data_IF_573443226154
#
_entry.id   IF_573443226154
#
_cell.length_a   1.000
_cell.length_b   1.000
_cell.length_c   1.000
_cell.angle_alpha   90.00
_cell.angle_beta   90.00
_cell.angle_gamma   90.00
#
_symmetry.space_group_name_H-M   'P 1'
#
loop_
_entity.id
_entity.type
_entity.pdbx_description
1 polymer ?
#
# COMPACT_ATOMS: atom_id res chain seq x y z
N UNK A 1 15.13 -2.33 6.09
CA UNK A 1 14.97 -3.64 5.70
C UNK A 1 14.02 -3.08 3.65
N UNK A 2 12.92 -2.09 3.85
CA UNK A 2 12.25 -1.67 2.22
C UNK A 2 13.52 -1.81 1.35
N UNK A 3 14.75 -0.60 1.26
CA UNK A 3 15.81 -0.62 0.72
C UNK A 3 16.67 -1.84 0.66
N UNK A 4 17.08 -2.53 1.37
CA UNK A 4 17.43 -3.80 0.96
C UNK A 4 16.48 -5.05 -0.47
N UNK A 5 15.45 -5.02 0.16
CA UNK A 5 14.31 -5.97 -0.72
C UNK A 5 14.31 -5.00 -2.07
N UNK A 6 13.79 -3.55 -1.88
CA UNK A 6 14.23 -2.59 -3.27
C UNK A 6 15.30 -2.97 -4.23
N UNK A 7 16.53 -3.02 -3.18
CA UNK A 7 17.62 -3.10 -4.38
C UNK A 7 17.90 -5.11 -5.20
N UNK A 8 17.44 -5.72 -4.39
CA UNK A 8 17.16 -6.97 -4.16
C UNK A 8 16.34 -7.74 -5.63
N UNK A 9 15.01 -6.65 -5.86
CA UNK A 9 13.97 -6.54 -6.35
C UNK A 9 14.43 -5.64 -7.99
N UNK A 10 15.48 -5.00 -7.83
CA UNK A 10 15.64 -4.22 -9.17
C UNK A 10 16.88 -5.28 -9.75
N UNK A 11 17.91 -5.95 -8.92
CA UNK A 11 19.01 -6.67 -9.30
C UNK A 11 18.07 -8.11 -10.21
N UNK A 12 16.50 -8.38 -9.50
CA UNK A 12 16.14 -9.68 -10.45
C UNK A 12 15.80 -9.12 -11.52
N UNK A 13 14.94 -7.98 -11.69
CA UNK A 13 14.28 -7.71 -12.80
C UNK A 13 15.77 -7.58 -13.96
N UNK A 14 16.60 -6.81 -13.30
CA UNK A 14 18.24 -6.96 -14.63
C UNK A 14 18.21 -7.95 -14.83
N UNK A 15 18.50 -8.91 -14.11
CA UNK A 15 18.81 -10.26 -14.77
C UNK A 15 17.32 -11.25 -15.12
N UNK A 16 16.57 -10.74 -15.45
CA UNK A 16 15.21 -11.10 -15.65
C UNK A 16 15.28 -12.90 -15.28
N UNK A 17 15.22 -12.64 -13.68
CA UNK A 17 14.72 -14.05 -13.01
C UNK A 17 13.38 -14.84 -13.48
N UNK A 18 13.64 -15.89 -13.56
CA UNK A 18 12.36 -16.72 -14.41
C UNK A 18 11.05 -16.18 -13.39
N UNK A 19 10.02 -15.70 -13.76
CA UNK A 19 8.65 -15.84 -12.23
C UNK A 19 9.04 -14.46 -11.79
N UNK A 20 9.68 -13.44 -11.72
CA UNK A 20 9.98 -12.40 -10.86
C UNK A 20 8.94 -11.08 -11.67
N UNK A 21 7.81 -10.66 -11.44
CA UNK A 21 7.07 -9.76 -11.99
C UNK A 21 7.52 -8.31 -11.47
N UNK A 22 7.93 -8.63 -10.46
CA UNK A 22 8.06 -6.89 -9.66
C UNK A 22 7.96 -7.54 -8.50
N UNK A 23 7.16 -6.18 -7.00
CA UNK A 23 7.58 -5.97 -5.67
C UNK A 23 6.48 -6.14 -5.53
N UNK A 24 5.98 -6.13 -4.56
CA UNK A 24 4.84 -5.83 -3.29
C UNK A 24 5.65 -5.45 -2.29
N UNK A 25 5.16 -3.88 -1.68
CA UNK A 25 5.73 -3.81 -0.33
C UNK A 25 4.62 -3.50 0.52
N UNK A 26 4.30 -4.52 1.22
CA UNK A 26 3.30 -4.62 2.32
C UNK A 26 3.78 -3.48 2.99
N UNK A 27 3.13 -2.43 3.41
CA UNK A 27 3.60 -1.47 4.54
C UNK A 27 5.36 -0.96 4.52
N UNK A 28 6.15 0.06 4.94
CA UNK A 28 5.57 0.25 6.53
C UNK A 28 4.31 1.04 7.21
N UNK A 29 3.69 1.90 6.03
CA UNK A 29 2.70 2.74 6.28
C UNK A 29 1.31 1.75 6.03
N UNK A 30 1.03 1.46 7.32
CA UNK A 30 -0.39 0.66 7.79
C UNK A 30 -0.85 1.33 8.83
N UNK A 31 -1.51 0.53 9.75
CA UNK A 31 -2.52 1.39 10.46
C UNK A 31 -2.19 0.39 11.99
N UNK A 32 -1.22 1.00 12.87
CA UNK A 32 -0.78 -0.24 14.12
C UNK A 32 -2.36 -0.73 14.78
N UNK A 33 -3.37 -0.32 14.73
CA UNK A 33 -4.67 -0.72 15.27
C UNK A 33 -4.59 -2.14 13.91
N UNK A 34 -4.36 -2.16 13.03
CA UNK A 34 -4.89 -3.26 12.20
C UNK A 34 -2.99 -4.63 11.76
N UNK A 35 -2.34 -4.26 12.75
CA UNK A 35 -0.86 -4.59 12.56
C UNK A 35 -0.74 -5.56 12.20
N UNK A 36 -1.82 -6.86 12.19
CA UNK A 36 -1.91 -8.35 12.04
C UNK A 36 -0.69 -9.20 12.50
N UNK A 37 0.76 -9.94 11.56
CA UNK A 37 1.98 -10.16 11.74
C UNK A 37 2.75 -9.37 11.81
N UNK A 38 2.98 -7.55 10.97
CA UNK A 38 3.87 -6.71 11.39
C UNK A 38 4.11 -6.08 12.49
N UNK A 39 5.43 -6.01 12.49
CA UNK A 39 6.34 -5.44 13.96
C UNK A 39 6.02 -4.01 13.81
N UNK A 40 4.85 -3.97 15.27
CA UNK A 40 4.47 -2.60 15.35
C UNK A 40 5.58 -1.38 15.30
N UNK A 41 6.55 -1.81 16.00
CA UNK A 41 7.79 -0.40 15.63
C UNK A 41 8.36 -0.11 14.59
N UNK A 42 7.96 -0.97 13.53
CA UNK A 42 8.33 -0.47 12.02
C UNK A 42 7.44 0.34 11.35
N UNK A 43 5.80 0.07 12.05
CA UNK A 43 4.82 0.86 11.18
C UNK A 43 5.22 2.57 11.85
N UNK A 44 4.49 3.35 10.60
CA UNK A 44 5.24 4.48 10.39
C UNK A 44 4.20 5.58 9.59
N UNK A 45 4.05 6.59 10.07
CA UNK A 45 3.08 7.69 8.68
C UNK A 45 3.98 7.41 7.41
N UNK A 46 3.60 8.11 6.27
CA UNK A 46 4.19 7.98 5.06
C UNK A 46 5.24 9.63 5.08
N UNK A 47 6.45 9.29 4.81
CA UNK A 47 7.13 10.91 4.68
C UNK A 47 7.41 11.05 3.06
N UNK A 48 7.63 12.60 2.99
CA UNK A 48 8.04 13.04 1.45
C UNK A 48 9.16 12.12 0.73
N UNK A 49 9.82 11.68 1.75
CA UNK A 49 11.59 10.87 1.35
C UNK A 49 10.55 9.48 0.99
N UNK A 50 9.71 8.71 2.10
CA UNK A 50 9.03 7.63 1.36
C UNK A 50 8.74 7.60 0.01
N UNK A 51 7.76 8.26 -0.05
CA UNK A 51 7.21 8.81 -1.43
C UNK A 51 7.77 8.92 -2.90
N UNK A 52 8.60 9.36 -2.37
CA UNK A 52 10.21 9.96 -3.35
C UNK A 52 10.67 8.53 -4.05
N UNK A 53 11.03 7.80 -2.42
CA UNK A 53 11.93 6.29 -2.70
C UNK A 53 11.06 5.49 -3.42
N UNK A 54 9.41 5.20 -3.35
CA UNK A 54 8.68 4.76 -3.64
C UNK A 54 8.63 5.00 -5.50
N UNK A 55 8.31 6.25 -5.78
CA UNK A 55 8.39 6.74 -7.02
C UNK A 55 9.97 6.38 -8.09
N UNK A 56 10.82 6.67 -7.46
CA UNK A 56 12.57 5.97 -7.59
C UNK A 56 12.53 4.98 -8.00
N UNK A 57 11.77 3.80 -7.03
CA UNK A 57 11.82 2.70 -7.53
C UNK A 57 11.07 1.95 -8.33
N UNK A 58 10.07 2.63 -8.71
CA UNK A 58 9.06 1.90 -9.63
C UNK A 58 9.64 2.27 -11.08
N UNK A 59 10.59 2.73 -11.37
CA UNK A 59 11.61 2.95 -12.56
C UNK A 59 12.74 2.28 -12.91
N UNK A 60 12.75 1.26 -11.97
CA UNK A 60 13.68 0.02 -11.78
C UNK A 60 12.83 -1.37 -11.59
N UNK A 61 11.65 -1.03 -11.76
CA UNK A 61 10.83 -2.62 -11.46
C UNK A 61 9.80 -2.24 -12.55
N UNK A 62 9.61 -3.50 -13.47
CA UNK A 62 8.31 -3.62 -13.86
C UNK A 62 7.03 -4.10 -13.34
N UNK A 63 6.66 -3.80 -12.29
CA UNK A 63 5.80 -3.77 -11.50
C UNK A 63 6.06 -3.21 -10.09
N UNK A 64 5.54 -2.43 -9.80
CA UNK A 64 5.33 -2.03 -7.96
C UNK A 64 4.17 -2.27 -7.38
N UNK A 65 4.03 -2.94 -6.32
CA UNK A 65 2.52 -2.60 -5.65
C UNK A 65 2.79 -2.11 -4.00
N UNK A 66 1.98 -1.05 -3.63
CA UNK A 66 1.92 -1.28 -2.60
C UNK A 66 1.01 -1.41 -1.82
N UNK A 67 1.21 -1.95 -0.41
CA UNK A 67 0.00 -1.67 0.39
C UNK A 67 0.01 -0.52 1.72
N UNK A 68 -1.18 -0.10 1.72
CA UNK A 68 -1.19 1.37 2.76
C UNK A 68 -2.32 1.39 3.29
N UNK A 69 -2.32 1.72 4.57
CA UNK A 69 -3.40 2.19 5.69
C UNK A 69 -4.19 3.52 5.55
N UNK A 70 -4.89 4.00 4.77
CA UNK A 70 -5.58 5.47 4.97
C UNK A 70 -5.65 6.72 6.22
N UNK A 71 -4.59 5.81 7.21
CA UNK A 71 -4.52 6.16 8.37
C UNK A 71 -3.29 6.99 8.64
N UNK A 72 -2.52 6.49 7.74
CA UNK A 72 -0.68 6.79 7.35
C UNK A 72 -0.37 7.66 6.63
N UNK A 73 -1.04 7.47 5.89
CA UNK A 73 -1.37 8.31 4.10
C UNK A 73 -2.04 9.15 3.88
N UNK A 74 -1.52 10.28 3.32
CA UNK A 74 -2.63 11.13 2.72
C UNK A 74 -3.21 11.26 1.62
N UNK A 75 -4.58 11.11 0.68
CA UNK A 75 -4.91 10.81 -0.09
C UNK A 75 -3.56 11.61 -1.34
N UNK A 76 -3.70 12.99 -1.38
CA UNK A 76 -2.73 12.95 -2.20
C UNK A 76 -1.48 12.42 -2.58
N UNK A 77 -0.74 12.16 -1.71
CA UNK A 77 0.66 11.08 -1.69
C UNK A 77 0.01 10.06 -2.72
N UNK A 78 -1.18 9.10 -2.90
CA UNK A 78 -1.92 8.34 -3.45
C UNK A 78 -1.50 8.41 -5.16
N UNK A 79 -1.88 9.79 -5.09
CA UNK A 79 -2.74 9.83 -6.58
C UNK A 79 -1.15 10.16 -7.16
N UNK A 80 -0.18 11.02 -6.60
CA UNK A 80 1.26 10.89 -7.00
C UNK A 80 2.18 9.45 -7.34
N UNK A 81 1.83 8.34 -6.51
CA UNK A 81 2.55 6.92 -6.45
C UNK A 81 1.80 6.60 -7.60
N UNK A 82 0.09 6.76 -7.83
CA UNK A 82 -0.43 6.31 -8.97
C UNK A 82 -0.11 6.82 -10.40
N UNK A 83 -0.01 8.62 -10.50
CA UNK A 83 0.57 8.72 -11.44
C UNK A 83 1.98 8.59 -11.96
N UNK A 84 2.71 8.34 -11.05
CA UNK A 84 4.32 7.34 -10.92
C UNK A 84 4.06 5.82 -11.62
N UNK A 85 2.74 5.20 -11.73
CA UNK A 85 2.52 3.94 -12.41
C UNK A 85 2.58 2.83 -11.55
N UNK A 86 2.75 3.49 -9.98
CA UNK A 86 2.27 2.34 -8.61
C UNK A 86 1.28 1.74 -8.84
N UNK A 87 1.38 0.28 -8.36
CA UNK A 87 -0.59 0.05 -7.99
C UNK A 87 -0.70 0.26 -6.45
N UNK A 88 -1.52 1.23 -5.70
CA UNK A 88 -1.85 0.88 -4.63
C UNK A 88 -3.01 0.65 -4.07
N UNK A 89 -2.60 -0.24 -3.21
CA UNK A 89 -3.49 -1.22 -2.56
C UNK A 89 -4.11 -0.41 -1.24
N UNK A 90 -5.45 -0.78 -0.71
CA UNK A 90 -5.42 -0.52 0.64
C UNK A 90 -5.81 -1.82 1.97
N UNK A 91 -5.20 -1.31 2.96
CA UNK A 91 -5.12 -2.79 3.65
C UNK A 91 -4.40 -2.55 5.07
N UNK A 92 -4.68 -3.34 5.76
CA UNK A 92 -4.09 -3.15 7.36
C UNK A 92 -4.53 -1.82 7.82
N UNK A 93 -5.84 -1.30 7.80
CA UNK A 93 -6.75 -0.32 7.91
C UNK A 93 -7.83 -0.47 8.86
N UNK A 94 -8.32 0.47 9.62
CA UNK A 94 -9.37 0.66 10.78
C UNK A 94 -10.31 1.38 10.26
N UNK A 95 -10.44 2.00 8.95
CA UNK A 95 -10.47 3.61 8.14
C UNK A 95 -12.31 2.88 8.03
N UNK A 96 -12.79 4.33 7.81
CA UNK A 96 -13.92 3.93 7.46
C UNK A 96 -14.31 4.04 6.19
N UNK A 97 -15.83 4.14 5.69
CA UNK A 97 -16.56 3.85 4.07
C UNK A 97 -15.74 4.94 3.32
N UNK A 98 -15.96 5.89 4.01
CA UNK A 98 -16.11 7.47 3.51
C UNK A 98 -14.57 7.62 3.02
N UNK A 99 -13.84 7.63 4.35
CA UNK A 99 -12.16 7.62 3.66
C UNK A 99 -11.37 6.56 3.17
N UNK A 100 -11.93 5.10 2.97
CA UNK A 100 -11.67 4.18 1.54
C UNK A 100 -12.04 5.01 0.64
N UNK A 101 -13.15 5.34 -0.21
CA UNK A 101 -13.94 6.05 -0.76
C UNK A 101 -12.63 7.33 -1.57
N UNK A 102 -12.56 7.95 -0.68
CA UNK A 102 -11.56 9.01 -0.69
C UNK A 102 -10.23 8.50 -1.32
N UNK A 103 -9.57 7.44 -0.93
CA UNK A 103 -8.97 7.39 -0.98
C UNK A 103 -9.07 6.13 -2.86
N UNK A 104 -9.84 5.68 -3.01
CA UNK A 104 -9.97 4.96 -4.27
C UNK A 104 -10.17 6.08 -5.57
N UNK A 105 -10.78 6.98 -5.39
CA UNK A 105 -11.42 8.36 -6.11
C UNK A 105 -9.71 8.85 -6.49
N UNK A 106 -8.86 8.80 -5.36
CA UNK A 106 -7.57 9.64 -5.51
C UNK A 106 -6.62 8.49 -6.65
N UNK A 107 -7.18 7.32 -6.66
CA UNK A 107 -6.72 6.41 -7.78
C UNK A 107 -6.13 4.48 -7.05
N UNK A 108 -6.44 4.96 -5.54
CA UNK A 108 -6.37 3.04 -5.06
C UNK A 108 -6.48 2.19 -5.68
N UNK A 109 -6.48 1.35 -6.34
CA UNK A 109 -7.45 0.50 -7.03
C UNK A 109 -7.50 -1.16 -6.67
N UNK A 110 -6.92 -1.57 -5.51
CA UNK A 110 -6.66 -2.51 -5.13
C UNK A 110 -6.98 -2.66 -3.30
N UNK A 111 -7.38 -3.90 -2.69
CA UNK A 111 -7.53 -3.83 -1.54
C UNK A 111 -7.11 -5.36 -1.13
N UNK A 112 -5.88 -5.86 -0.41
CA UNK A 112 -4.99 -6.37 -0.08
C UNK A 112 -5.81 -7.48 0.98
N UNK A 113 -6.05 -8.67 0.89
CA UNK A 113 -6.74 -9.88 1.38
C UNK A 113 -7.57 -9.91 2.33
N UNK A 114 -9.01 -9.18 1.36
CA UNK A 114 -10.27 -8.87 2.12
C UNK A 114 -10.88 -9.85 2.90
N UNK A 115 -11.63 -8.76 3.98
CA UNK A 115 -12.03 -9.01 5.12
C UNK A 115 -10.76 -9.27 6.50
N UNK A 116 -9.87 -9.54 5.91
CA UNK A 116 -8.20 -9.50 7.44
C UNK A 116 -7.72 -8.27 7.39
N UNK A 117 -7.50 -7.79 8.53
CA UNK A 117 -6.67 -6.54 8.84
C UNK A 117 -7.30 -5.38 8.55
N UNK A 118 -8.81 -5.57 8.64
CA UNK A 118 -9.56 -4.18 7.77
C UNK A 118 -10.34 -4.12 8.91
N UNK A 119 -11.28 -2.94 8.55
CA UNK A 119 -12.80 -2.54 9.23
C UNK A 119 -13.73 -3.80 8.82
N UNK A 120 -14.44 -3.79 9.39
CA UNK A 120 -15.75 -4.97 8.78
C UNK A 120 -16.87 -4.41 8.80
N UNK A 121 -17.53 -4.41 7.66
CA UNK A 121 -18.98 -4.40 7.36
C UNK A 121 -19.75 -4.79 8.44
N UNK A 122 -20.06 -3.18 8.62
CA UNK A 122 -21.56 -2.75 10.20
C UNK A 122 -22.81 -2.34 9.49
N UNK A 123 -23.57 -2.52 9.73
CA UNK A 123 -25.25 -2.14 9.64
C UNK A 123 -25.06 -0.78 9.30
N UNK A 124 -24.48 0.70 9.85
CA UNK A 124 -23.96 1.62 9.31
C UNK A 124 -22.90 2.13 9.01
N UNK A 125 -21.87 1.40 9.03
CA UNK A 125 -20.61 1.91 9.07
C UNK A 125 -20.22 0.68 8.18
N UNK A 126 -20.10 0.79 7.08
CA UNK A 126 -19.52 -0.63 5.70
C UNK A 126 -18.25 -0.28 5.89
N UNK A 127 -17.22 0.61 6.68
CA UNK A 127 -15.62 -0.10 6.31
C UNK A 127 -15.12 0.17 5.29
N UNK A 128 -13.65 -0.34 5.60
CA UNK A 128 -13.02 -1.03 4.22
C UNK A 128 -13.31 -1.75 3.34
N UNK A 129 -13.91 -3.15 3.92
CA UNK A 129 -14.45 -4.31 3.56
C UNK A 129 -15.57 -4.21 2.76
N UNK A 130 -16.53 -3.02 3.55
CA UNK A 130 -17.91 -2.38 2.55
C UNK A 130 -17.32 -1.46 1.23
N UNK A 131 -16.62 -1.05 1.28
CA UNK A 131 -15.56 -0.17 0.54
C UNK A 131 -15.33 -0.94 -1.31
N UNK A 132 -14.86 -2.12 -0.55
CA UNK A 132 -14.11 -2.74 -1.50
C UNK A 132 -14.76 -3.95 -2.44
N UNK A 133 -16.09 -3.70 -2.02
CA UNK A 133 -17.35 -4.58 -2.69
C UNK A 133 -18.43 -3.76 -3.52
#
# INVERSE_FOLDING_TARGET
>A
ITAAAVAAGALAAQQKVPGFLGLHLEGPHLSVARKGAHDPALIRPMTDVDQAMLIATRTTLPVLLTTIAPESVDPARISALVEAGIVVSLGHSDTGYAKARGFADAGATVVTHLFNAMSQIGNREPGLAGAAI
#
